data_IF_274818636502
#
_entry.id   IF_274818636502
#
_cell.length_a   1.000
_cell.length_b   1.000
_cell.length_c   1.000
_cell.angle_alpha   90.00
_cell.angle_beta   90.00
_cell.angle_gamma   90.00
#
_symmetry.space_group_name_H-M   'P 1'
#
loop_
_entity.id
_entity.type
_entity.pdbx_description
1 polymer ?
#
# COMPACT_ATOMS: atom_id res chain seq x y z
N UNK A 1 16.98 -11.97 -9.81
CA UNK A 1 16.67 -10.83 -9.25
C UNK A 1 16.17 -11.38 -7.95
N UNK A 2 16.11 -10.84 -6.54
CA UNK A 2 15.43 -11.46 -5.59
C UNK A 2 14.25 -10.59 -5.18
N UNK A 3 13.10 -11.68 -5.01
CA UNK A 3 11.88 -11.35 -4.47
C UNK A 3 11.55 -10.62 -3.20
N UNK A 4 10.88 -9.78 -2.51
CA UNK A 4 10.74 -9.25 -1.04
C UNK A 4 9.81 -10.21 -0.50
N UNK A 5 10.68 -9.99 0.66
CA UNK A 5 10.05 -10.88 1.93
C UNK A 5 9.25 -10.41 2.90
N UNK A 6 8.62 -10.66 3.54
CA UNK A 6 7.39 -10.38 4.59
C UNK A 6 8.84 -10.85 5.87
N UNK A 7 7.97 -9.75 6.57
CA UNK A 7 8.88 -10.38 8.61
C UNK A 7 9.39 -11.49 8.56
N UNK A 8 8.95 -12.17 8.08
CA UNK A 8 9.47 -13.77 8.81
C UNK A 8 10.36 -14.19 7.72
N UNK A 9 10.81 -13.49 6.56
CA UNK A 9 11.67 -14.26 5.47
C UNK A 9 10.49 -14.84 4.44
N UNK A 10 9.54 -14.88 4.27
CA UNK A 10 8.69 -15.74 3.57
C UNK A 10 8.43 -14.89 2.03
N UNK A 11 8.42 -15.47 1.12
CA UNK A 11 8.26 -14.49 -0.55
C UNK A 11 7.37 -13.74 -0.17
N UNK A 12 7.23 -12.72 -0.55
CA UNK A 12 5.61 -11.64 -0.86
C UNK A 12 5.31 -12.64 -1.88
N UNK A 13 3.99 -13.23 -2.35
CA UNK A 13 3.48 -13.62 -3.43
C UNK A 13 1.94 -12.79 -3.95
N UNK A 14 2.02 -12.26 -5.47
CA UNK A 14 0.47 -12.25 -5.38
C UNK A 14 -0.44 -12.77 -5.56
N UNK A 15 -1.25 -12.79 -4.40
CA UNK A 15 -2.02 -14.24 -3.94
C UNK A 15 -3.17 -13.60 -3.51
N UNK A 16 -4.63 -14.11 -3.53
CA UNK A 16 -5.81 -13.39 -3.56
C UNK A 16 -5.72 -14.07 -1.22
N UNK A 17 -5.26 -14.75 -0.96
CA UNK A 17 -4.99 -15.26 0.78
C UNK A 17 -4.21 -14.76 1.16
N UNK A 18 -3.00 -14.17 0.93
CA UNK A 18 -1.83 -13.19 1.61
C UNK A 18 -2.18 -11.93 2.06
N UNK A 19 -2.49 -11.36 2.80
CA UNK A 19 -2.33 -10.13 3.79
C UNK A 19 -1.51 -9.95 4.74
N UNK A 20 -1.19 -8.47 4.15
CA UNK A 20 -0.03 -8.27 4.91
C UNK A 20 -0.69 -6.69 5.62
N UNK A 21 -0.38 -6.38 6.84
CA UNK A 21 -0.28 -5.33 7.47
C UNK A 21 1.26 -4.91 7.03
N UNK A 22 1.30 -3.07 6.83
CA UNK A 22 1.95 -2.20 6.41
C UNK A 22 2.62 -1.65 7.76
N UNK A 23 3.57 -1.90 8.57
CA UNK A 23 4.17 -1.90 9.92
C UNK A 23 5.26 -0.78 9.70
N UNK A 24 4.97 0.65 10.10
CA UNK A 24 6.49 1.34 10.71
C UNK A 24 7.24 1.04 11.20
N UNK A 25 8.55 1.59 10.82
CA UNK A 25 9.60 1.57 11.97
C UNK A 25 9.26 1.47 13.75
N UNK A 26 8.46 2.54 14.30
CA UNK A 26 7.68 2.40 15.25
C UNK A 26 6.70 2.11 15.76
N UNK A 27 6.39 0.90 14.83
CA UNK A 27 5.10 0.16 15.44
C UNK A 27 3.95 0.55 14.75
N UNK A 28 3.67 1.60 14.01
CA UNK A 28 2.59 2.17 13.78
C UNK A 28 1.99 1.15 12.61
N UNK A 29 1.29 1.75 11.85
CA UNK A 29 0.71 0.95 10.54
C UNK A 29 -0.13 1.74 9.45
N UNK A 30 -0.25 1.46 8.31
CA UNK A 30 -0.77 2.22 7.05
C UNK A 30 -2.14 1.86 7.26
N UNK A 31 -3.18 3.10 7.64
CA UNK A 31 -4.42 3.21 7.36
C UNK A 31 -5.64 4.12 6.53
N UNK A 32 -6.49 3.88 6.70
CA UNK A 32 -7.68 4.43 6.09
C UNK A 32 -7.50 6.11 6.95
N UNK A 33 -7.48 7.32 5.86
CA UNK A 33 -7.22 8.31 6.51
C UNK A 33 -8.77 9.12 6.15
N UNK A 34 -9.12 10.43 6.63
CA UNK A 34 -9.73 11.11 5.86
C UNK A 34 -10.20 10.77 4.34
N UNK A 35 -11.05 11.38 3.72
CA UNK A 35 -11.63 11.21 2.21
C UNK A 35 -11.22 12.40 1.69
N UNK A 36 -10.18 12.30 0.47
CA UNK A 36 -9.68 13.07 -0.48
C UNK A 36 -10.27 14.65 -0.27
N UNK A 37 -10.20 15.90 0.28
CA UNK A 37 -10.75 16.66 -0.52
C UNK A 37 -10.08 17.39 -1.96
N UNK A 38 -11.00 16.66 -2.76
CA UNK A 38 -10.85 17.15 -3.81
C UNK A 38 -12.45 17.08 -4.46
N UNK A 39 -12.38 18.05 -5.41
CA UNK A 39 -13.96 18.26 -6.00
C UNK A 39 -14.44 16.95 -6.94
N UNK A 40 -14.97 17.00 -7.64
CA UNK A 40 -16.05 16.03 -8.25
C UNK A 40 -15.57 14.77 -8.89
N UNK A 41 -14.28 14.72 -9.50
CA UNK A 41 -13.17 13.47 -9.43
C UNK A 41 -12.96 12.35 -8.45
N UNK A 42 -12.44 13.52 -7.10
CA UNK A 42 -12.69 12.47 -6.18
C UNK A 42 -13.90 12.04 -5.45
N UNK A 43 -14.94 12.49 -5.65
CA UNK A 43 -16.30 11.84 -5.29
C UNK A 43 -16.31 10.41 -5.53
N UNK A 44 -16.15 10.84 -7.14
CA UNK A 44 -16.33 9.58 -8.28
C UNK A 44 -15.37 8.45 -8.02
N UNK A 45 -14.01 8.53 -7.83
CA UNK A 45 -13.76 7.62 -7.86
C UNK A 45 -13.07 7.08 -6.22
N UNK A 46 -13.54 7.67 -5.39
CA UNK A 46 -13.79 7.10 -4.01
C UNK A 46 -12.51 7.42 -2.84
N UNK A 47 -11.42 8.39 -3.44
CA UNK A 47 -10.19 8.88 -3.17
C UNK A 47 -10.35 9.27 -1.85
N UNK A 48 -9.43 8.62 -1.07
CA UNK A 48 -9.38 8.40 0.72
C UNK A 48 -7.76 8.53 0.95
N UNK A 49 -7.40 9.56 1.57
CA UNK A 49 -5.74 9.27 2.24
C UNK A 49 -5.83 8.45 2.82
N UNK A 50 -4.01 7.48 2.71
CA UNK A 50 -3.94 7.14 3.02
C UNK A 50 -2.43 7.91 4.82
N UNK A 51 -2.98 7.52 6.17
CA UNK A 51 -2.20 7.82 6.86
C UNK A 51 -1.98 7.01 8.03
N UNK A 52 -0.73 7.42 8.70
CA UNK A 52 -0.27 6.40 9.76
C UNK A 52 -1.51 6.37 10.74
N UNK A 53 -1.29 5.08 11.57
CA UNK A 53 -2.28 4.89 12.43
C UNK A 53 -1.93 3.95 13.20
N UNK A 54 -2.48 4.10 14.89
CA UNK A 54 -1.76 3.11 15.78
C UNK A 54 -1.55 1.56 15.34
N UNK A 55 -0.31 0.98 15.67
CA UNK A 55 -0.83 -0.46 15.90
C UNK A 55 -2.32 -1.45 16.06
N UNK A 56 -2.52 -2.29 15.35
CA UNK A 56 -3.65 -2.90 15.62
C UNK A 56 -5.09 -2.30 14.84
N UNK A 57 -4.72 -0.88 13.77
CA UNK A 57 -6.17 -0.01 13.57
C UNK A 57 -5.56 0.04 11.86
N UNK A 58 -4.38 -0.71 11.35
CA UNK A 58 -4.36 -0.39 10.10
C UNK A 58 -5.01 -1.28 9.20
N UNK A 59 -4.97 -1.09 8.10
CA UNK A 59 -5.43 -1.70 6.46
C UNK A 59 -4.99 -3.07 6.40
N UNK A 60 -5.27 -4.10 6.13
CA UNK A 60 -4.77 -5.40 5.10
C UNK A 60 -4.19 -4.85 3.65
N UNK A 61 -3.14 -5.63 3.24
CA UNK A 61 -2.59 -4.88 2.14
C UNK A 61 -2.79 -7.04 1.28
N UNK A 62 -3.17 -6.97 0.13
CA UNK A 62 -2.22 -7.86 -0.68
C UNK A 62 -1.88 -7.51 -1.99
N UNK A 63 -0.49 -8.01 -2.32
CA UNK A 63 0.11 -7.56 -3.35
C UNK A 63 -0.68 -8.12 -4.23
N UNK A 64 -0.70 -7.29 -5.61
CA UNK A 64 -0.64 -7.72 -6.75
C UNK A 64 0.04 -7.31 -7.70
N UNK A 65 0.58 -8.08 -8.43
CA UNK A 65 2.13 -7.95 -9.63
C UNK A 65 1.62 -7.06 -11.06
N UNK A 66 0.34 -6.76 -11.46
CA UNK A 66 -0.32 -6.22 -12.45
C UNK A 66 -1.48 -5.59 -11.72
N UNK A 67 -1.56 -4.30 -12.34
CA UNK A 67 -3.14 -3.63 -11.72
C UNK A 67 -4.68 -4.22 -12.29
N UNK A 68 -5.49 -3.90 -10.75
CA UNK A 68 -6.40 -4.67 -10.85
C UNK A 68 -6.37 -6.56 -11.12
N UNK A 69 -5.19 -7.39 -10.91
CA UNK A 69 -4.62 -8.56 -11.44
C UNK A 69 -5.07 -9.26 -10.13
N UNK A 70 -5.67 -10.33 -10.62
CA UNK A 70 -5.76 -11.39 -9.29
C UNK A 70 -4.62 -12.53 -9.91
N UNK A 71 -4.35 -12.60 -10.48
CA UNK A 71 -3.02 -14.03 -11.37
C UNK A 71 -1.97 -13.52 -9.81
N UNK A 72 -2.03 -15.56 -9.39
CA UNK A 72 -1.57 -15.70 -8.57
C UNK A 72 0.15 -16.74 -8.68
N UNK A 73 0.87 -16.55 -7.77
CA UNK A 73 2.27 -16.94 -7.61
C UNK A 73 3.28 -15.97 -8.53
N UNK A 74 3.23 -15.06 -8.41
CA UNK A 74 4.19 -13.86 -8.90
C UNK A 74 4.71 -13.39 -8.00
N UNK A 75 5.85 -13.27 -7.73
CA UNK A 75 6.90 -12.76 -6.66
C UNK A 75 7.11 -11.25 -6.95
N UNK A 76 7.26 -10.41 -5.88
CA UNK A 76 7.42 -9.03 -5.72
C UNK A 76 9.02 -8.55 -5.93
N UNK A 77 9.48 -8.93 -7.57
CA UNK A 77 10.86 -8.61 -7.70
C UNK A 77 11.79 -7.13 -6.64
N UNK A 78 12.51 -7.57 -5.93
CA UNK A 78 12.90 -6.43 -5.16
C UNK A 78 13.66 -5.22 -6.50
N UNK A 79 13.03 -3.85 -6.34
CA UNK A 79 12.95 -2.57 -6.98
C UNK A 79 12.25 -2.59 -8.00
N UNK A 80 11.32 -3.51 -8.43
CA UNK A 80 10.40 -3.69 -9.42
C UNK A 80 9.08 -2.78 -8.59
N UNK A 81 8.18 -1.94 -9.60
CA UNK A 81 7.32 -2.05 -9.16
C UNK A 81 5.87 -3.00 -9.21
N UNK A 82 5.16 -2.66 -8.11
CA UNK A 82 4.05 -3.65 -7.49
C UNK A 82 2.86 -2.84 -7.47
N UNK A 83 1.55 -3.64 -7.41
CA UNK A 83 0.26 -2.95 -7.41
C UNK A 83 0.00 -3.88 -5.59
N UNK A 84 -0.73 -2.56 -4.97
CA UNK A 84 -1.36 -3.07 -3.26
C UNK A 84 -2.95 -2.81 -3.36
N UNK A 85 -3.76 -3.55 -3.08
CA UNK A 85 -5.13 -3.72 -2.75
C UNK A 85 -5.23 -3.73 -1.13
N UNK A 86 -5.55 -2.85 -0.62
CA UNK A 86 -5.77 -2.78 0.82
C UNK A 86 -7.67 -3.25 0.96
N UNK A 87 -7.79 -3.52 2.12
CA UNK A 87 -9.02 -3.98 2.74
C UNK A 87 -9.08 -3.59 4.38
N UNK A 88 -9.77 -2.78 4.33
CA UNK A 88 -10.35 -1.91 5.85
C UNK A 88 -11.77 -2.72 6.53
N UNK A 89 -12.04 -2.88 7.33
CA UNK A 89 -13.29 -2.67 8.31
C UNK A 89 -13.81 -1.73 8.74
N UNK A 90 -14.84 -0.90 8.30
CA UNK A 90 -15.12 0.30 8.73
C UNK A 90 -16.34 0.54 10.02
N UNK A 91 -16.21 1.68 10.60
CA UNK A 91 -17.37 1.38 11.99
C UNK A 91 -17.99 0.66 12.33
N UNK A 92 -19.33 1.20 11.13
CA UNK A 92 -20.36 0.34 10.67
C UNK A 92 -20.18 -1.35 10.29
N UNK A 93 -19.23 -1.58 10.78
CA UNK A 93 -18.77 -3.26 10.12
C UNK A 93 -18.51 -3.51 8.65
N UNK A 94 -19.27 -2.54 7.59
CA UNK A 94 -18.43 -2.69 6.23
C UNK A 94 -17.04 -3.20 6.03
N UNK A 95 -16.96 -3.61 4.90
CA UNK A 95 -15.50 -3.90 4.21
C UNK A 95 -15.70 -2.97 3.08
N UNK A 96 -14.62 -2.33 3.08
CA UNK A 96 -13.62 -1.45 2.03
C UNK A 96 -12.59 -2.09 1.46
N UNK A 97 -12.68 -2.06 0.17
CA UNK A 97 -11.44 -2.61 -0.47
C UNK A 97 -11.51 -1.63 -1.83
N UNK A 98 -10.06 -1.47 -1.54
CA UNK A 98 -9.41 -0.26 -2.60
C UNK A 98 -7.92 -0.65 -3.10
N UNK A 99 -7.78 0.49 -3.94
CA UNK A 99 -6.30 0.11 -4.65
C UNK A 99 -5.52 1.53 -4.26
N UNK A 100 -3.67 0.88 -3.40
CA UNK A 100 -3.41 1.53 -3.60
C UNK A 100 -2.24 2.66 -4.72
N UNK A 101 -2.63 4.12 -4.28
CA UNK A 101 -1.37 4.50 -5.21
C UNK A 101 -1.36 5.91 -4.75
N UNK A 102 -0.51 6.54 -5.62
CA UNK A 102 -0.18 8.31 -5.63
C UNK A 102 -1.45 8.81 -6.31
N UNK A 103 -1.31 10.53 -6.08
CA UNK A 103 -2.53 11.20 -6.34
C UNK A 103 -2.05 11.78 -7.54
N UNK A 104 -2.45 13.08 -8.38
CA UNK A 104 -2.44 13.56 -9.45
C UNK A 104 -1.16 15.28 -8.63
N UNK A 105 -1.88 15.28 -7.98
CA UNK A 105 -1.66 16.98 -7.83
C UNK A 105 -1.97 17.58 -6.63
N UNK A 106 -1.45 17.90 -5.46
CA UNK A 106 -0.20 17.59 -4.71
C UNK A 106 0.06 15.94 -4.64
N UNK A 107 0.88 15.28 -5.05
CA UNK A 107 0.99 13.77 -4.76
C UNK A 107 1.07 13.49 -3.41
N UNK A 108 -0.22 12.63 -3.04
CA UNK A 108 -0.35 11.92 -1.84
C UNK A 108 -0.67 10.56 -2.15
N UNK A 109 -0.44 9.41 -0.72
CA UNK A 109 -0.32 8.11 -0.78
C UNK A 109 -2.32 8.29 -0.61
N UNK A 110 -2.88 7.63 -2.16
CA UNK A 110 -4.39 7.49 -1.76
C UNK A 110 -4.64 5.89 -1.61
N UNK A 111 -5.71 5.73 -1.10
CA UNK A 111 -6.96 4.34 -1.69
C UNK A 111 -8.04 5.03 -2.68
N UNK A 112 -8.21 4.07 -3.84
CA UNK A 112 -9.13 4.13 -4.86
C UNK A 112 -9.72 3.14 -4.94
N UNK A 113 -10.82 3.38 -6.05
CA UNK A 113 -11.64 2.21 -6.26
C UNK A 113 -11.73 1.86 -7.42
N UNK A 114 -10.69 2.46 -8.39
CA UNK A 114 -10.61 1.87 -9.82
C UNK A 114 -9.47 1.45 -9.77
N UNK A 115 -9.25 0.74 -10.68
CA UNK A 115 -7.96 0.16 -11.37
C UNK A 115 -7.02 1.07 -12.06
N UNK A 116 -6.30 2.14 -11.91
CA UNK A 116 -5.86 3.10 -12.78
C UNK A 116 -4.61 3.95 -11.89
N UNK A 117 -3.82 2.55 -11.22
CA UNK A 117 -2.64 2.95 -10.20
C UNK A 117 -1.61 3.16 -11.11
N UNK A 118 -0.29 4.38 -10.48
CA UNK A 118 0.90 4.35 -10.41
C UNK A 118 1.55 3.25 -10.23
N UNK A 119 1.54 2.25 -9.13
CA UNK A 119 1.95 1.61 -8.35
C UNK A 119 2.87 2.22 -7.55
N UNK A 120 3.49 1.22 -6.59
CA UNK A 120 4.68 1.61 -5.76
C UNK A 120 5.68 0.71 -6.25
N UNK A 121 6.82 1.50 -6.03
CA UNK A 121 8.03 0.43 -5.92
C UNK A 121 8.43 0.51 -4.75
N UNK A 122 9.26 -0.93 -4.29
CA UNK A 122 9.23 -1.55 -2.90
C UNK A 122 10.65 -2.36 -2.93
N UNK A 123 11.67 -2.27 -2.23
CA UNK A 123 13.32 -2.82 -2.31
C UNK A 123 12.97 -2.71 -0.79
N UNK A 124 14.83 -4.66 -0.76
CA UNK A 124 14.66 -4.89 0.23
C UNK A 124 15.63 -4.33 1.07
N UNK A 125 15.15 -4.15 2.21
CA UNK A 125 16.30 -3.58 3.67
C UNK A 125 16.82 -4.84 4.47
N UNK A 126 17.87 -4.85 5.43
CA UNK A 126 18.26 -5.96 5.97
C UNK A 126 16.96 -5.72 7.22
N UNK A 127 17.35 -7.19 7.63
CA UNK A 127 16.10 -8.01 8.79
C UNK A 127 14.60 -7.53 8.81
N UNK A 128 14.60 -7.78 6.98
CA UNK A 128 13.05 -8.38 7.06
C UNK A 128 12.35 -7.40 6.71
N UNK A 129 12.93 -6.01 6.82
CA UNK A 129 12.16 -4.64 6.19
C UNK A 129 12.12 -4.23 5.04
N UNK A 130 11.09 -3.27 4.62
CA UNK A 130 11.18 -3.08 3.26
C UNK A 130 11.46 -1.06 3.25
N UNK A 131 11.58 -0.72 2.05
CA UNK A 131 11.35 0.42 1.70
C UNK A 131 10.24 0.62 0.65
N UNK A 132 9.49 1.70 1.15
CA UNK A 132 8.27 1.92 -0.56
C UNK A 132 8.75 2.84 -0.90
N UNK A 133 8.38 3.39 -2.07
CA UNK A 133 8.52 4.29 -2.69
C UNK A 133 7.30 4.16 -3.39
N UNK A 134 6.35 5.67 -3.88
CA UNK A 134 5.66 5.54 -4.73
C UNK A 134 6.10 5.77 -6.39
N UNK A 135 5.40 5.44 -7.49
CA UNK A 135 5.79 5.82 -8.46
C UNK A 135 4.24 6.86 -9.12
N UNK A 136 4.85 8.38 -9.72
CA UNK A 136 4.17 9.21 -10.19
C UNK A 136 3.68 8.99 -11.32
N UNK A 137 3.01 9.62 -12.20
CA UNK A 137 1.99 9.82 -13.48
C UNK A 137 2.84 9.16 -14.48
N UNK A 138 4.31 9.64 -14.11
CA UNK A 138 5.13 9.84 -15.36
C UNK A 138 5.78 8.45 -15.12
N UNK A 139 5.33 7.74 -14.23
CA UNK A 139 6.53 6.52 -14.14
C UNK A 139 7.68 6.58 -13.60
N UNK A 140 7.58 7.70 -12.57
CA UNK A 140 8.98 8.70 -12.19
C UNK A 140 8.72 7.83 -10.42
N UNK A 141 10.18 7.86 -10.10
CA UNK A 141 10.29 7.12 -8.42
C UNK A 141 10.18 8.27 -7.99
N UNK A 142 8.97 8.13 -6.91
CA UNK A 142 8.92 9.54 -5.72
C UNK A 142 9.50 8.90 -4.29
N UNK A 143 10.12 9.69 -3.69
CA UNK A 143 9.89 9.56 -2.54
C UNK A 143 8.49 9.48 -1.52
N UNK A 144 8.60 8.48 -0.01
CA UNK A 144 6.88 8.86 0.95
C UNK A 144 7.25 9.51 1.95
N UNK A 145 6.88 10.52 2.37
CA UNK A 145 7.07 11.27 3.66
C UNK A 145 5.74 11.27 4.72
N UNK A 146 5.81 10.71 5.71
CA UNK A 146 4.89 11.15 6.93
C UNK A 146 4.51 12.62 7.05
N UNK A 147 3.66 13.25 7.20
CA UNK A 147 3.46 14.68 7.64
C UNK A 147 3.38 14.73 9.10
N UNK A 148 3.45 15.79 9.98
CA UNK A 148 2.51 16.02 11.62
C UNK A 148 1.07 15.06 11.49
N UNK A 149 0.30 15.53 10.66
CA UNK A 149 -0.92 15.40 10.38
C UNK A 149 -1.12 13.19 10.45
N UNK A 150 -0.19 12.65 10.55
CA UNK A 150 -0.24 11.15 9.77
C UNK A 150 0.01 10.75 8.52
N UNK A 151 -0.38 11.79 7.78
CA UNK A 151 -1.04 11.78 5.76
C UNK A 151 0.53 11.59 5.48
N UNK A 152 0.81 10.26 4.32
CA UNK A 152 1.83 10.35 3.70
C UNK A 152 1.58 11.41 1.98
N UNK A 153 2.80 12.05 1.84
CA UNK A 153 2.63 12.64 0.80
C UNK A 153 4.15 12.11 0.09
N UNK A 154 4.09 12.34 -1.32
CA UNK A 154 5.17 12.08 -2.21
C UNK A 154 6.19 13.14 -1.98
N UNK A 155 7.16 13.20 -2.14
CA UNK A 155 8.76 13.86 -2.06
C UNK A 155 9.43 13.20 -3.68
N UNK A 156 9.06 14.46 -4.40
CA UNK A 156 9.65 14.76 -5.96
C UNK A 156 10.91 15.20 -5.71
N UNK A 157 12.23 14.67 -6.05
CA UNK A 157 13.33 15.24 -5.76
C UNK A 157 14.60 14.38 -6.06
N UNK A 158 15.90 14.91 -6.31
CA UNK A 158 17.05 14.10 -6.36
C UNK A 158 17.25 13.10 -5.50
N UNK A 159 17.38 13.43 -4.27
CA UNK A 159 16.62 11.90 -2.84
C UNK A 159 15.69 11.77 -2.85
N UNK A 160 14.83 10.42 -3.53
CA UNK A 160 13.95 10.34 -3.04
C UNK A 160 13.84 9.33 -1.79
N UNK A 161 13.42 9.27 -0.88
CA UNK A 161 13.05 8.84 0.30
C UNK A 161 12.41 7.96 1.04
N UNK A 162 12.39 6.28 1.11
CA UNK A 162 11.20 5.70 1.36
C UNK A 162 10.75 6.21 2.33
N UNK A 163 9.71 5.27 2.72
CA UNK A 163 9.06 4.45 3.74
C UNK A 163 9.90 3.85 4.47
N UNK A 164 10.33 3.73 5.86
CA UNK A 164 10.86 2.46 6.46
C UNK A 164 9.80 1.43 6.92
N UNK A 165 9.71 -0.01 6.45
CA UNK A 165 8.75 -0.57 6.59
C UNK A 165 8.65 -1.93 7.41
N UNK A 166 7.55 -2.68 7.47
CA UNK A 166 7.55 -4.18 7.24
C UNK A 166 6.28 -4.69 6.92
N UNK A 167 6.00 -5.81 6.08
CA UNK A 167 5.35 -6.59 6.10
C UNK A 167 5.03 -7.11 6.79
N UNK A 168 3.98 -7.21 7.08
CA UNK A 168 3.44 -8.40 8.10
C UNK A 168 2.45 -9.23 7.79
N UNK A 169 2.68 -10.78 7.83
CA UNK A 169 1.64 -11.35 7.45
C UNK A 169 0.45 -11.53 8.43
N UNK A 170 -0.96 -11.17 8.33
CA UNK A 170 -2.31 -11.30 9.23
C UNK A 170 -2.81 -12.42 9.13
N UNK A 171 -2.66 -13.35 7.93
CA UNK A 171 -3.20 -14.81 8.15
C UNK A 171 -3.25 -15.42 6.43
N UNK A 172 -3.54 -16.38 6.40
CA UNK A 172 -3.40 -17.33 5.52
C UNK A 172 -4.75 -17.57 5.49
N UNK A 173 -5.54 -17.58 4.91
CA UNK A 173 -7.20 -19.01 4.82
C UNK A 173 -8.40 -18.81 5.83
N UNK A 174 -8.43 -17.90 6.38
CA UNK A 174 -9.41 -17.29 7.25
C UNK A 174 -10.38 -16.72 6.58
N UNK A 175 -11.06 -17.44 5.56
CA UNK A 175 -12.04 -17.09 4.34
C UNK A 175 -12.93 -17.67 4.62
N UNK A 176 -13.97 -17.21 5.10
CA UNK A 176 -15.01 -18.14 6.21
C UNK A 176 -16.65 -18.39 4.87
N UNK A 177 -16.06 -18.03 3.56
CA UNK A 177 -16.67 -18.05 2.69
C UNK A 177 -17.76 -16.86 1.95
N UNK A 178 -18.51 -17.50 1.19
CA UNK A 178 -19.03 -16.74 -0.32
C UNK A 178 -20.05 -15.74 0.57
N UNK A 179 -20.20 -14.53 -0.25
CA UNK A 179 -20.89 -13.72 -0.26
C UNK A 179 -21.16 -12.97 -1.55
#
# INVERSE_FOLDING_TARGET
MANLTDNRGETIWSNNDHWYKITLADGSELGLGDRYPGGSVSQTNGRTLVKVVPAGRGMVFRYQRYDGDNREGFGWPTGDKGYLRGLQVTSDGAEVIMNMSLSWEPSKLCMYNDNSNYGIVAKQLPGNRAALYGSNRHGALCGLRVTAEGIIIAHEGPHALALDCEFVKVGTGVFTGAF
#
